data_IF_337262794850
#
_entry.id   IF_337262794850
#
_cell.length_a   1.000
_cell.length_b   1.000
_cell.length_c   1.000
_cell.angle_alpha   90.00
_cell.angle_beta   90.00
_cell.angle_gamma   90.00
#
_symmetry.space_group_name_H-M   'P 1'
#
loop_
_entity.id
_entity.type
_entity.pdbx_description
1 polymer ?
#
# COMPACT_ATOMS: atom_id res chain seq x y z
N UNK A 1 -50.70 -5.15 6.72
CA UNK A 1 -50.20 -6.17 5.94
C UNK A 1 -49.88 -5.55 4.36
N UNK A 2 -50.30 -4.70 3.77
CA UNK A 2 -49.94 -4.48 2.57
C UNK A 2 -48.42 -4.15 2.35
N UNK A 3 -48.49 -2.72 3.01
CA UNK A 3 -47.42 -2.12 2.97
C UNK A 3 -46.03 -2.69 4.03
N UNK A 4 -46.30 -3.80 4.33
CA UNK A 4 -44.83 -4.57 4.73
C UNK A 4 -44.14 -5.30 3.66
N UNK A 5 -44.91 -5.74 2.64
CA UNK A 5 -44.18 -6.43 1.87
C UNK A 5 -43.80 -5.23 0.74
N UNK A 6 -44.23 -4.57 0.73
CA UNK A 6 -43.81 -3.38 -0.13
C UNK A 6 -42.08 -3.13 0.54
N UNK A 7 -42.08 -2.34 1.80
CA UNK A 7 -41.08 -2.11 2.66
C UNK A 7 -40.12 -3.21 2.32
N UNK A 8 -40.59 -4.84 2.69
CA UNK A 8 -39.81 -6.09 2.26
C UNK A 8 -38.89 -6.41 1.03
N UNK A 9 -39.80 -5.84 0.02
CA UNK A 9 -38.97 -6.13 -1.68
C UNK A 9 -37.87 -4.86 -1.60
N UNK A 10 -38.46 -3.42 -0.88
CA UNK A 10 -37.49 -2.50 -1.62
C UNK A 10 -36.04 -3.35 -0.55
N UNK A 11 -35.77 -3.50 0.86
CA UNK A 11 -35.47 -4.11 1.50
C UNK A 11 -34.46 -4.99 0.81
N UNK A 12 -35.15 -5.91 0.24
CA UNK A 12 -34.19 -7.02 -0.23
C UNK A 12 -33.59 -6.49 -1.62
N UNK A 13 -34.46 -5.48 -2.34
CA UNK A 13 -33.82 -4.92 -3.67
C UNK A 13 -32.79 -3.97 -3.09
N UNK A 14 -32.31 -3.00 -2.07
CA UNK A 14 -31.08 -3.08 -1.56
C UNK A 14 -30.45 -3.62 -1.48
N UNK A 15 -30.52 -4.55 -0.56
CA UNK A 15 -29.46 -5.66 -0.56
C UNK A 15 -28.72 -6.41 -1.63
N UNK A 16 -29.18 -6.58 -2.48
CA UNK A 16 -29.10 -7.00 -3.41
C UNK A 16 -28.10 -6.67 -4.17
N UNK A 17 -28.58 -4.88 -4.55
CA UNK A 17 -27.57 -4.06 -4.87
C UNK A 17 -26.05 -4.15 -4.39
N UNK A 18 -26.45 -3.55 -2.97
CA UNK A 18 -25.08 -3.67 -1.93
C UNK A 18 -24.16 -5.22 -2.57
N UNK A 19 -25.17 -6.01 -2.32
CA UNK A 19 -23.77 -7.10 -2.11
C UNK A 19 -23.25 -7.27 -3.74
N UNK A 20 -23.87 -6.97 -4.82
CA UNK A 20 -23.23 -6.30 -5.96
C UNK A 20 -22.41 -5.87 -5.96
N UNK A 21 -23.07 -4.67 -5.72
CA UNK A 21 -21.43 -3.38 -5.57
C UNK A 21 -20.11 -3.60 -4.74
N UNK A 22 -20.41 -4.61 -3.63
CA UNK A 22 -19.43 -5.23 -2.67
C UNK A 22 -18.70 -5.82 -3.41
N UNK A 23 -19.16 -7.10 -4.05
CA UNK A 23 -18.53 -8.13 -4.82
C UNK A 23 -17.57 -7.48 -6.01
N UNK A 24 -18.40 -6.26 -6.83
CA UNK A 24 -17.49 -5.52 -8.16
C UNK A 24 -16.45 -4.67 -7.27
N UNK A 25 -16.61 -4.29 -6.21
CA UNK A 25 -15.52 -3.36 -5.45
C UNK A 25 -14.22 -4.40 -5.38
N UNK A 26 -14.46 -5.52 -4.98
CA UNK A 26 -13.46 -6.06 -4.24
C UNK A 26 -12.53 -6.87 -5.23
N UNK A 27 -13.45 -7.09 -6.42
CA UNK A 27 -12.84 -7.39 -8.27
C UNK A 27 -11.92 -6.06 -8.54
N UNK A 28 -12.56 -5.29 -8.78
CA UNK A 28 -11.82 -3.81 -9.04
C UNK A 28 -10.59 -3.40 -8.05
N UNK A 29 -10.80 -3.96 -6.82
CA UNK A 29 -9.65 -3.99 -5.99
C UNK A 29 -8.87 -5.26 -6.02
N UNK A 30 -8.78 -5.82 -6.86
CA UNK A 30 -8.34 -7.23 -7.01
C UNK A 30 -7.33 -6.62 -8.63
N UNK A 31 -7.67 -6.03 -9.31
CA UNK A 31 -7.13 -5.61 -10.60
C UNK A 31 -6.27 -4.44 -10.42
N UNK A 32 -5.64 -3.81 -9.46
CA UNK A 32 -5.32 -2.80 -8.96
C UNK A 32 -3.91 -3.50 -8.53
N UNK A 33 -3.17 -4.34 -8.87
CA UNK A 33 -1.82 -4.43 -8.68
C UNK A 33 -0.76 -3.58 -9.05
N UNK A 34 -0.33 -2.62 -7.46
CA UNK A 34 0.76 -2.40 -8.33
C UNK A 34 1.96 -2.83 -8.40
N UNK A 35 2.58 -2.34 -9.19
CA UNK A 35 4.11 -3.28 -8.84
C UNK A 35 5.02 -2.66 -7.63
N UNK A 36 5.17 -3.54 -7.30
CA UNK A 36 6.03 -3.64 -5.84
C UNK A 36 7.04 -2.70 -5.78
N UNK A 37 7.96 -3.18 -6.84
CA UNK A 37 9.39 -2.68 -7.34
C UNK A 37 9.29 -0.42 -7.38
N UNK A 38 7.75 -0.50 -8.14
CA UNK A 38 8.31 0.78 -8.11
C UNK A 38 7.35 1.75 -7.06
N UNK A 39 7.13 0.46 -6.06
CA UNK A 39 6.59 1.50 -4.45
C UNK A 39 7.85 2.05 -4.15
N UNK A 40 8.75 0.45 -3.78
CA UNK A 40 9.60 0.14 -2.94
C UNK A 40 10.77 2.03 -3.66
N UNK A 41 10.87 1.99 -5.17
CA UNK A 41 11.88 2.73 -5.59
C UNK A 41 11.62 4.06 -5.44
N UNK A 42 10.27 4.67 -5.19
CA UNK A 42 9.50 5.81 -4.60
C UNK A 42 9.53 5.98 -3.40
N UNK A 43 9.75 4.95 -2.46
CA UNK A 43 9.84 4.99 -0.62
C UNK A 43 11.24 5.34 -0.77
N UNK A 44 12.27 4.43 -1.41
CA UNK A 44 13.92 4.65 -1.14
C UNK A 44 14.45 6.09 -1.40
N UNK A 45 13.35 7.01 -2.53
CA UNK A 45 13.80 8.28 -2.63
C UNK A 45 13.63 9.28 -1.87
N UNK A 46 12.20 8.59 -0.95
CA UNK A 46 11.28 9.47 0.05
C UNK A 46 11.93 9.46 1.24
N UNK A 47 12.67 8.38 1.48
CA UNK A 47 12.80 8.00 2.63
C UNK A 47 14.29 9.14 3.97
N UNK A 48 14.77 9.70 2.44
CA UNK A 48 16.43 10.05 2.89
C UNK A 48 15.76 11.51 3.98
N UNK A 49 14.79 11.72 3.18
CA UNK A 49 14.26 13.26 2.99
C UNK A 49 13.35 13.84 4.25
N UNK A 50 12.34 12.63 4.62
CA UNK A 50 11.15 12.48 5.45
C UNK A 50 10.87 11.35 6.39
N UNK A 51 11.03 11.26 7.46
CA UNK A 51 10.17 10.45 8.03
C UNK A 51 9.10 9.22 7.57
N UNK A 52 9.57 8.04 8.01
CA UNK A 52 8.85 7.02 7.27
C UNK A 52 7.07 6.86 7.18
N UNK A 53 6.39 7.90 7.85
CA UNK A 53 5.09 7.66 8.35
C UNK A 53 4.66 8.74 7.23
N UNK A 54 5.38 9.78 6.55
CA UNK A 54 5.08 10.92 5.59
C UNK A 54 5.35 10.16 4.78
N UNK A 55 6.15 9.08 4.23
CA UNK A 55 6.34 8.35 3.20
C UNK A 55 5.53 7.67 2.56
N UNK A 56 4.67 7.03 4.01
CA UNK A 56 3.81 6.01 3.65
C UNK A 56 2.00 6.97 3.05
N UNK A 57 1.95 8.03 3.38
CA UNK A 57 1.27 8.98 3.20
C UNK A 57 1.21 9.66 1.68
N UNK A 58 2.38 10.10 0.84
CA UNK A 58 3.09 10.30 -0.05
C UNK A 58 2.97 9.51 -0.96
N UNK A 59 3.09 7.93 -0.60
CA UNK A 59 3.00 6.74 -1.41
C UNK A 59 1.34 6.69 -1.89
N UNK A 60 0.47 6.67 -0.81
CA UNK A 60 -0.93 6.73 -1.03
C UNK A 60 -1.52 7.75 -1.87
N UNK A 61 -0.85 8.96 -1.99
CA UNK A 61 -1.80 10.22 -2.78
C UNK A 61 -1.12 9.75 -3.94
N UNK A 62 0.19 9.56 -4.14
CA UNK A 62 0.83 9.16 -5.67
C UNK A 62 0.37 8.25 -6.34
N UNK A 63 -0.01 6.91 -5.82
CA UNK A 63 -0.42 5.70 -6.46
C UNK A 63 -2.29 5.27 -6.01
N UNK A 64 -3.08 6.47 -5.65
CA UNK A 64 -4.16 5.70 -5.70
C UNK A 64 -4.66 5.20 -6.32
N UNK A 65 -5.60 3.82 -6.36
CA UNK A 65 -6.02 3.70 -4.66
C UNK A 65 -4.90 2.15 -3.54
N UNK A 66 -3.82 2.60 -4.05
CA UNK A 66 -2.78 1.94 -2.74
C UNK A 66 -3.24 1.78 -1.66
N UNK A 67 -3.55 0.53 -0.81
CA UNK A 67 -3.77 0.35 0.65
C UNK A 67 -2.48 0.64 1.53
N UNK A 68 -3.01 1.21 2.70
CA UNK A 68 -2.23 1.75 3.86
C UNK A 68 -1.51 0.69 4.02
N UNK A 69 -1.58 -0.71 3.99
CA UNK A 69 -1.04 -1.66 4.30
C UNK A 69 0.49 -2.12 3.25
N UNK A 70 -0.23 -2.02 2.24
CA UNK A 70 0.41 -2.04 0.48
C UNK A 70 1.94 -1.08 0.92
N UNK A 71 1.23 0.18 0.92
CA UNK A 71 2.10 1.57 1.36
C UNK A 71 3.48 1.41 2.36
N UNK A 72 2.96 1.02 3.90
CA UNK A 72 3.80 0.59 4.70
C UNK A 72 4.71 -0.66 4.56
N UNK A 73 4.40 -1.93 4.02
CA UNK A 73 5.95 -2.82 3.25
C UNK A 73 6.42 -2.21 2.44
N UNK A 74 6.06 -1.37 1.49
CA UNK A 74 7.36 -0.87 0.70
C UNK A 74 7.99 0.15 1.16
N UNK A 75 7.52 0.94 2.41
CA UNK A 75 8.53 1.78 3.15
C UNK A 75 9.07 0.51 4.49
N UNK A 76 8.56 -0.52 4.57
CA UNK A 76 9.76 -0.56 5.54
C UNK A 76 10.68 -1.57 4.59
N UNK A 77 10.19 -2.16 3.73
CA UNK A 77 10.85 -2.76 3.03
C UNK A 77 12.55 -2.11 2.03
N UNK A 78 11.68 -0.61 1.70
CA UNK A 78 12.91 -0.07 1.31
C UNK A 78 13.79 0.77 2.59
N UNK A 79 13.27 0.77 3.75
CA UNK A 79 14.44 1.20 4.95
C UNK A 79 14.99 -0.21 5.41
N UNK A 80 14.35 -1.21 5.25
CA UNK A 80 15.52 -2.58 5.64
C UNK A 80 16.42 -2.71 4.53
N UNK A 81 16.35 -2.26 3.07
CA UNK A 81 17.11 -2.56 2.24
C UNK A 81 17.98 -1.09 2.45
N UNK A 82 17.29 0.19 2.49
CA UNK A 82 18.34 1.08 2.93
C UNK A 82 19.42 0.66 3.79
N UNK A 83 18.73 0.37 5.44
CA UNK A 83 19.81 -0.01 6.72
C UNK A 83 20.67 -1.24 6.04
N UNK A 84 20.46 -1.92 5.05
CA UNK A 84 21.29 -2.82 4.91
C UNK A 84 22.83 -2.58 3.89
N UNK A 85 22.14 -1.55 2.68
CA UNK A 85 23.26 -0.73 2.39
C UNK A 85 24.51 -0.09 3.24
N UNK A 86 24.14 0.52 4.42
CA UNK A 86 24.73 1.46 5.61
C UNK A 86 25.55 0.09 5.92
N UNK A 87 25.00 -0.95 6.23
CA UNK A 87 25.99 -2.19 7.14
C UNK A 87 27.38 -2.15 5.92
N UNK A 88 26.86 -2.55 4.96
CA UNK A 88 27.95 -3.15 4.01
C UNK A 88 29.09 -1.70 3.74
N UNK A 89 28.48 -0.67 3.61
CA UNK A 89 29.66 0.28 3.44
C UNK A 89 30.29 0.72 4.51
N UNK A 90 29.87 0.33 5.49
CA UNK A 90 30.86 0.02 6.95
C UNK A 90 31.77 -0.97 7.07
N UNK A 91 31.25 -1.83 6.62
CA UNK A 91 32.69 -2.98 6.28
C UNK A 91 34.04 -3.00 5.65
N UNK A 92 33.61 -2.24 4.23
CA UNK A 92 34.30 -1.70 3.06
C UNK A 92 35.83 -0.75 3.43
N UNK A 93 34.96 0.06 4.56
CA UNK A 93 36.09 1.20 4.74
C UNK A 93 36.93 0.79 6.13
N UNK A 94 37.13 -0.61 6.64
CA UNK A 94 37.78 -1.48 7.48
C UNK A 94 39.11 -2.11 6.80
N UNK A 95 38.90 -2.02 5.15
CA UNK A 95 39.88 -3.25 4.68
C UNK A 95 41.42 -2.31 3.84
N UNK A 96 41.66 -1.15 4.12
CA UNK A 96 42.73 -0.35 3.93
C UNK A 96 43.61 -1.27 4.30
N UNK A 97 44.61 -2.16 4.12
CA UNK A 97 46.06 -2.26 4.62
C UNK A 97 46.78 -1.27 4.55
N UNK A 98 47.15 -1.05 5.69
CA UNK A 98 48.80 0.25 5.98
C UNK A 98 49.66 -0.80 5.31
N UNK A 99 49.92 -0.46 4.47
CA UNK A 99 51.46 -0.90 3.67
C UNK A 99 52.83 -0.24 4.58
#
# INVERSE_FOLDING_TARGET
MMYAYLLGLMLAGVLIVNFQLSRENKRLKAMFHFDDKELIAEAKKLLPDNHPTAVVLALQEKFFPLGRDQAKNAVNEATKELNTAIDQGHTDSSAKPRG
#
